data_IF_100169431589
#
_entry.id   IF_100169431589
#
_cell.length_a   1.000
_cell.length_b   1.000
_cell.length_c   1.000
_cell.angle_alpha   90.00
_cell.angle_beta   90.00
_cell.angle_gamma   90.00
#
_symmetry.space_group_name_H-M   'P 1'
#
loop_
_entity.id
_entity.type
_entity.pdbx_description
1 polymer ?
#
# COMPACT_ATOMS: atom_id res chain seq x y z
N UNK A 1 22.33 -9.74 -12.60
CA UNK A 1 21.67 -8.92 -12.40
C UNK A 1 20.65 -8.98 -13.58
N UNK A 2 20.04 -9.91 -13.17
CA UNK A 2 19.21 -10.26 -14.68
C UNK A 2 17.65 -11.03 -14.49
N UNK A 3 17.14 -11.66 -12.96
CA UNK A 3 15.76 -11.78 -12.60
C UNK A 3 14.63 -11.17 -12.31
N UNK A 4 14.67 -10.09 -11.65
CA UNK A 4 13.72 -9.28 -11.11
C UNK A 4 13.21 -8.21 -12.12
N UNK A 5 13.75 -8.21 -13.22
CA UNK A 5 12.78 -7.20 -14.51
C UNK A 5 11.88 -8.46 -15.28
N UNK A 6 12.27 -9.33 -14.84
CA UNK A 6 11.41 -10.50 -16.39
C UNK A 6 10.35 -10.53 -15.89
N UNK A 7 9.84 -9.82 -14.57
CA UNK A 7 8.21 -10.68 -13.95
C UNK A 7 7.11 -9.16 -14.19
N UNK A 8 7.62 -7.89 -14.46
CA UNK A 8 6.65 -6.55 -15.56
C UNK A 8 6.60 -6.80 -16.82
N UNK A 9 8.34 -7.75 -17.49
CA UNK A 9 8.21 -7.78 -18.79
C UNK A 9 6.41 -8.33 -19.27
N UNK A 10 6.61 -9.19 -18.98
CA UNK A 10 4.99 -10.16 -19.94
C UNK A 10 3.47 -9.54 -18.92
N UNK A 11 3.82 -8.48 -17.45
CA UNK A 11 2.40 -8.51 -16.54
C UNK A 11 1.90 -7.00 -17.66
N UNK A 12 2.51 -6.30 -17.63
CA UNK A 12 1.81 -5.04 -18.68
C UNK A 12 1.84 -5.38 -20.16
N UNK A 13 0.79 -6.23 -20.81
CA UNK A 13 0.94 -6.45 -22.58
C UNK A 13 0.94 -4.39 -23.50
N UNK A 14 0.13 -3.56 -22.57
CA UNK A 14 -0.03 -2.35 -22.83
C UNK A 14 0.35 -1.11 -22.06
N UNK A 15 0.92 -0.46 -22.72
CA UNK A 15 1.08 1.26 -21.66
C UNK A 15 0.61 2.20 -23.02
N UNK A 16 -0.98 2.54 -21.87
CA UNK A 16 -1.30 3.93 -22.39
C UNK A 16 -0.74 5.19 -22.07
N UNK A 17 0.20 6.42 -22.94
CA UNK A 17 0.75 7.23 -22.26
C UNK A 17 0.11 8.33 -23.10
N UNK A 18 -0.09 9.55 -21.59
CA UNK A 18 -0.41 10.89 -21.92
C UNK A 18 0.30 11.31 -23.08
N UNK A 19 -0.04 12.48 -24.03
CA UNK A 19 0.94 13.07 -24.97
C UNK A 19 1.80 14.14 -24.13
N UNK A 20 1.19 14.49 -23.24
CA UNK A 20 1.96 15.27 -22.29
C UNK A 20 3.40 14.71 -21.69
N UNK A 21 3.32 13.61 -21.45
CA UNK A 21 4.71 12.67 -20.97
C UNK A 21 5.44 12.21 -22.00
N UNK A 22 4.99 12.26 -23.30
CA UNK A 22 6.01 11.52 -24.21
C UNK A 22 7.52 12.27 -24.12
N UNK A 23 8.12 11.40 -23.94
CA UNK A 23 9.64 11.88 -24.08
C UNK A 23 9.85 12.19 -22.82
N UNK A 24 9.36 12.09 -20.95
CA UNK A 24 9.73 12.47 -20.55
C UNK A 24 10.88 11.30 -19.55
N UNK A 25 11.86 11.75 -19.03
CA UNK A 25 12.78 10.60 -18.89
C UNK A 25 12.45 9.46 -18.21
N UNK A 26 11.39 9.35 -16.88
CA UNK A 26 10.58 9.26 -16.44
C UNK A 26 10.07 7.48 -17.06
N UNK A 27 9.26 8.36 -17.96
CA UNK A 27 8.07 7.50 -19.08
C UNK A 27 9.29 6.93 -20.06
N UNK A 28 10.95 7.36 -20.35
CA UNK A 28 11.49 6.40 -21.11
C UNK A 28 12.41 5.64 -20.56
N UNK A 29 12.70 5.37 -19.18
CA UNK A 29 13.47 4.68 -18.37
C UNK A 29 11.82 3.31 -18.58
N UNK A 30 10.99 3.89 -17.84
CA UNK A 30 9.85 2.61 -17.86
C UNK A 30 9.54 2.06 -19.29
N UNK A 31 9.50 2.50 -20.17
CA UNK A 31 9.44 2.03 -21.91
C UNK A 31 10.48 0.97 -22.23
N UNK A 32 12.16 1.35 -21.66
CA UNK A 32 13.25 0.69 -21.86
C UNK A 32 12.98 -0.52 -20.99
N UNK A 33 12.03 -0.54 -19.49
CA UNK A 33 11.45 -1.96 -18.83
C UNK A 33 10.64 -2.93 -19.20
N UNK A 34 10.20 -2.00 -20.78
CA UNK A 34 8.34 -2.73 -21.26
C UNK A 34 8.71 -2.79 -22.06
N UNK A 35 10.33 -3.57 -22.72
CA UNK A 35 10.33 -3.40 -24.69
C UNK A 35 9.04 -4.11 -25.64
N UNK A 36 7.93 -5.32 -24.72
CA UNK A 36 7.47 -5.55 -25.68
C UNK A 36 5.74 -4.93 -25.55
N UNK A 37 5.39 -4.24 -24.67
CA UNK A 37 4.22 -3.88 -24.25
C UNK A 37 3.80 -3.00 -26.08
N UNK A 38 2.24 -2.64 -26.23
CA UNK A 38 2.52 -2.15 -27.08
C UNK A 38 2.14 -0.61 -26.39
N UNK A 39 2.49 0.33 -26.87
CA UNK A 39 2.26 1.71 -27.00
C UNK A 39 1.03 2.33 -27.06
N UNK A 40 0.70 2.66 -26.35
CA UNK A 40 -0.94 3.34 -27.39
C UNK A 40 -0.76 5.53 -26.87
N UNK A 41 -1.22 6.25 -27.42
CA UNK A 41 -0.75 7.72 -27.25
C UNK A 41 -2.20 7.71 -26.82
N UNK A 42 -2.23 8.40 -25.69
CA UNK A 42 -3.95 9.10 -25.09
C UNK A 42 -4.05 10.54 -24.64
N UNK A 43 -4.94 11.67 -25.17
CA UNK A 43 -5.22 12.84 -24.72
C UNK A 43 -5.10 12.71 -23.41
N UNK A 44 -5.82 11.94 -22.56
CA UNK A 44 -5.95 12.18 -21.28
C UNK A 44 -6.07 11.19 -20.53
N UNK A 45 -5.57 10.64 -19.30
CA UNK A 45 -5.37 9.28 -18.80
C UNK A 45 -6.74 8.79 -18.29
N UNK A 46 -7.83 9.90 -17.84
CA UNK A 46 -9.02 9.50 -17.78
C UNK A 46 -10.11 9.03 -18.94
N UNK A 47 -9.43 9.13 -20.02
CA UNK A 47 -9.95 8.56 -21.70
C UNK A 47 -9.97 7.36 -21.37
N UNK A 48 -9.00 6.59 -20.19
CA UNK A 48 -8.82 5.23 -20.17
C UNK A 48 -9.16 4.57 -18.85
N UNK A 49 -8.72 5.38 -18.15
CA UNK A 49 -8.80 5.21 -16.42
C UNK A 49 -10.53 4.92 -16.41
N UNK A 50 -11.20 6.05 -16.50
CA UNK A 50 -12.92 6.52 -15.57
C UNK A 50 -13.77 6.11 -17.24
N UNK A 51 -13.43 5.30 -18.28
CA UNK A 51 -13.96 4.93 -19.18
C UNK A 51 -15.53 3.81 -18.78
N UNK A 52 -16.79 4.60 -18.97
CA UNK A 52 -17.80 3.92 -18.52
C UNK A 52 -17.73 1.95 -19.05
N UNK A 53 -18.52 1.55 -18.55
CA UNK A 53 -18.79 0.13 -18.72
C UNK A 53 -17.54 -1.25 -18.61
N UNK A 54 -16.55 -0.41 -17.75
CA UNK A 54 -15.39 -1.23 -17.34
C UNK A 54 -15.70 -2.11 -16.72
N UNK A 55 -15.11 -3.64 -16.73
CA UNK A 55 -14.92 -4.58 -15.60
C UNK A 55 -13.64 -4.89 -15.29
N UNK A 56 -13.67 -4.20 -14.17
CA UNK A 56 -12.17 -3.98 -13.31
C UNK A 56 -12.17 -5.64 -12.80
N UNK A 57 -12.76 -6.68 -12.46
CA UNK A 57 -12.18 -7.61 -12.04
C UNK A 57 -11.49 -8.60 -13.58
N UNK A 58 -12.12 -8.58 -14.61
CA UNK A 58 -11.54 -9.25 -15.90
C UNK A 58 -10.47 -8.27 -16.28
N UNK A 59 -9.82 -7.08 -16.01
CA UNK A 59 -9.33 -6.64 -16.17
C UNK A 59 -8.23 -6.80 -14.92
N UNK A 60 -8.05 -6.90 -13.70
CA UNK A 60 -7.32 -7.49 -12.59
C UNK A 60 -6.27 -8.50 -13.71
N UNK A 61 -6.54 -9.23 -14.10
CA UNK A 61 -6.05 -10.34 -14.33
C UNK A 61 -4.80 -10.21 -15.98
N UNK A 62 -5.35 -8.96 -16.32
CA UNK A 62 -4.71 -8.44 -17.53
C UNK A 62 -4.81 -6.58 -17.17
N UNK A 63 -3.68 -6.24 -15.92
CA UNK A 63 -3.41 -5.28 -15.98
C UNK A 63 -3.14 -4.57 -17.37
N UNK A 64 -3.41 -3.06 -17.52
CA UNK A 64 -2.41 -2.26 -18.25
C UNK A 64 -1.98 -0.93 -17.57
N UNK A 65 -1.12 -0.38 -17.91
CA UNK A 65 -0.07 0.84 -17.07
C UNK A 65 -0.29 2.13 -17.86
N UNK A 66 -0.68 3.12 -17.40
CA UNK A 66 -1.44 4.11 -17.97
C UNK A 66 -0.33 4.90 -17.23
N UNK A 67 0.64 5.75 -18.32
CA UNK A 67 1.44 7.11 -17.55
C UNK A 67 0.63 8.61 -18.38
N UNK A 68 0.93 8.95 -16.89
CA UNK A 68 -0.05 10.61 -17.42
C UNK A 68 1.01 11.85 -16.52
N UNK A 69 0.35 12.63 -16.46
CA UNK A 69 0.99 13.64 -15.47
C UNK A 69 -0.14 14.50 -14.64
N UNK A 70 -0.18 14.64 -13.17
CA UNK A 70 -1.26 15.07 -12.20
C UNK A 70 -0.93 16.56 -12.56
N UNK A 71 -1.93 17.33 -13.26
CA UNK A 71 -2.45 18.54 -13.20
C UNK A 71 -3.40 19.09 -11.49
N UNK A 72 -3.97 17.91 -11.24
CA UNK A 72 -4.29 18.55 -9.72
C UNK A 72 -3.30 18.88 -8.66
N UNK A 73 -3.68 18.42 -7.58
CA UNK A 73 -3.86 18.05 -5.74
C UNK A 73 -2.76 17.09 -6.00
N UNK A 74 -1.49 17.19 -5.59
CA UNK A 74 -0.83 16.08 -5.08
C UNK A 74 -0.46 15.47 -3.89
N UNK A 75 -0.52 16.51 -3.02
CA UNK A 75 -0.36 16.16 -1.25
C UNK A 75 -1.62 16.59 -0.43
N UNK A 76 -2.48 15.70 0.04
CA UNK A 76 -3.21 15.53 0.74
C UNK A 76 -3.37 15.46 2.29
N UNK A 77 -4.13 15.97 2.91
CA UNK A 77 -4.06 16.09 4.29
C UNK A 77 -4.59 14.76 4.56
N UNK A 78 -4.41 13.92 5.50
CA UNK A 78 -4.07 12.78 5.86
C UNK A 78 -5.91 12.24 6.40
N UNK A 79 -6.75 11.22 6.18
CA UNK A 79 -8.00 11.07 6.67
C UNK A 79 -8.04 11.02 7.57
N UNK A 80 -9.15 10.98 8.17
CA UNK A 80 -9.38 10.96 9.85
C UNK A 80 -9.29 9.60 10.15
N UNK A 81 -9.88 8.89 9.64
CA UNK A 81 -9.58 7.19 10.01
C UNK A 81 -8.41 6.48 9.69
N UNK A 82 -7.22 7.16 9.21
CA UNK A 82 -6.24 6.58 9.40
C UNK A 82 -5.05 7.21 10.63
N UNK A 83 -3.96 6.18 11.01
CA UNK A 83 -3.30 7.00 11.86
C UNK A 83 -2.26 7.83 11.99
N UNK A 84 -2.21 9.24 12.95
CA UNK A 84 -0.96 9.98 12.67
C UNK A 84 -0.07 9.30 13.41
N UNK A 85 -0.13 8.38 14.14
CA UNK A 85 1.06 8.30 15.06
C UNK A 85 1.59 8.93 16.19
N UNK A 86 0.61 10.12 16.43
CA UNK A 86 0.58 11.01 17.23
C UNK A 86 1.29 12.27 16.84
N UNK A 87 1.76 12.46 15.25
CA UNK A 87 2.08 13.66 14.64
C UNK A 87 1.26 15.03 14.54
N UNK A 88 1.51 15.32 14.67
CA UNK A 88 0.94 16.79 14.64
C UNK A 88 0.25 17.40 13.18
N UNK A 89 0.96 17.33 12.39
CA UNK A 89 -0.10 17.04 11.37
C UNK A 89 0.45 15.35 9.98
N UNK A 90 -0.97 15.33 9.43
CA UNK A 90 -0.79 14.11 8.41
C UNK A 90 -1.07 14.10 7.32
N UNK A 91 -0.14 13.68 6.17
CA UNK A 91 -0.19 14.03 4.84
C UNK A 91 -0.34 12.71 3.95
N UNK A 92 -0.67 12.85 2.76
CA UNK A 92 -0.44 11.46 2.03
C UNK A 92 -0.30 11.99 0.71
N UNK A 93 0.08 10.82 0.15
CA UNK A 93 0.59 11.06 -1.98
C UNK A 93 -0.12 10.17 -2.45
N UNK A 94 -0.23 10.40 -3.47
CA UNK A 94 -0.82 9.37 -4.52
C UNK A 94 -0.11 9.36 -5.73
N UNK A 95 0.59 9.07 -5.84
CA UNK A 95 1.51 9.46 -7.33
C UNK A 95 1.57 7.95 -8.21
N UNK A 96 1.25 6.76 -7.50
CA UNK A 96 0.22 6.01 -8.53
C UNK A 96 -0.77 5.44 -7.88
N UNK A 97 -1.86 5.46 -8.68
CA UNK A 97 -3.15 4.61 -8.58
C UNK A 97 -3.61 3.13 -9.08
N UNK A 98 -4.18 2.78 -8.11
CA UNK A 98 -3.90 0.94 -8.13
C UNK A 98 -2.66 0.07 -7.71
N UNK A 99 -3.47 -1.54 -7.51
CA UNK A 99 -1.97 -1.80 -6.80
C UNK A 99 -1.86 -3.05 -8.20
N UNK A 100 -0.82 -4.07 -8.25
CA UNK A 100 -0.45 -5.17 -8.48
C UNK A 100 -0.76 -5.96 -8.08
N UNK A 101 -1.36 -5.90 -6.71
CA UNK A 101 -1.87 -7.09 -5.96
C UNK A 101 -3.25 -7.23 -5.82
N UNK A 102 -3.38 -8.21 -5.56
CA UNK A 102 -4.98 -8.62 -5.79
C UNK A 102 -5.87 -9.17 -4.70
N UNK A 103 -5.56 -8.14 -3.54
CA UNK A 103 -5.95 -8.72 -2.43
C UNK A 103 -7.28 -8.54 -2.34
N UNK A 104 -8.47 -9.67 -1.76
CA UNK A 104 -9.91 -9.39 -2.23
C UNK A 104 -10.35 -8.18 -1.21
N UNK A 105 -9.97 -7.79 0.21
CA UNK A 105 -10.22 -7.16 0.90
C UNK A 105 -10.03 -5.72 0.54
N UNK A 106 -9.60 -5.29 -0.81
CA UNK A 106 -8.82 -3.87 -0.77
C UNK A 106 -10.09 -2.89 -1.20
N UNK A 107 -9.98 -2.10 -0.63
CA UNK A 107 -10.84 -0.82 -0.82
C UNK A 107 -10.59 -0.44 -2.58
N UNK A 108 -9.63 -0.22 -2.68
CA UNK A 108 -8.74 0.05 -4.09
C UNK A 108 -10.21 -0.05 -5.02
N UNK A 109 -10.72 -1.47 -5.49
CA UNK A 109 -11.38 -2.26 -5.83
C UNK A 109 -12.85 -1.67 -6.44
N UNK A 110 -13.14 -0.75 -4.66
CA UNK A 110 -14.03 0.07 -4.82
C UNK A 110 -14.14 1.09 -4.64
N UNK A 111 -12.41 1.98 -4.77
CA UNK A 111 -12.53 3.52 -4.85
C UNK A 111 -12.07 3.74 -6.30
N UNK A 112 -11.86 3.27 -7.02
CA UNK A 112 -11.65 3.45 -8.77
C UNK A 112 -12.50 2.16 -9.36
N UNK A 113 -12.89 2.94 -10.69
CA UNK A 113 -13.93 2.18 -12.00
C UNK A 113 -13.01 0.81 -12.74
N UNK A 114 -11.44 1.00 -12.20
CA UNK A 114 -10.90 0.03 -13.19
C UNK A 114 -9.43 -0.39 -12.82
N UNK A 115 -9.21 -1.56 -12.62
CA UNK A 115 -7.91 -2.28 -12.35
C UNK A 115 -6.85 -1.88 -13.21
N UNK A 116 -6.55 -0.92 -13.96
CA UNK A 116 -5.37 -0.21 -14.52
C UNK A 116 -4.88 0.43 -13.81
N UNK A 117 -3.33 0.97 -13.78
CA UNK A 117 -2.59 1.09 -12.52
C UNK A 117 -2.29 2.43 -13.47
N UNK A 118 -2.42 3.32 -12.95
CA UNK A 118 -1.79 4.69 -13.45
C UNK A 118 -0.55 5.59 -12.79
N UNK A 119 0.11 5.84 -13.04
CA UNK A 119 1.90 6.24 -12.78
C UNK A 119 1.57 8.00 -13.28
N UNK A 120 2.00 8.70 -12.57
CA UNK A 120 1.78 9.97 -12.41
C UNK A 120 3.61 10.32 -12.66
N UNK A 121 4.22 10.86 -13.58
CA UNK A 121 5.84 10.77 -14.03
C UNK A 121 6.62 11.78 -13.56
N UNK A 122 5.78 12.70 -13.18
CA UNK A 122 5.75 14.50 -13.11
C UNK A 122 6.19 14.28 -11.54
N UNK A 123 7.11 13.28 -11.12
CA UNK A 123 7.66 13.20 -9.64
C UNK A 123 7.97 15.21 -8.90
N UNK A 124 8.53 15.99 -9.95
CA UNK A 124 9.15 17.18 -9.27
C UNK A 124 7.93 18.20 -9.03
N UNK A 125 6.47 17.55 -9.42
CA UNK A 125 5.89 19.18 -9.11
C UNK A 125 5.00 17.70 -7.84
N UNK A 126 5.26 16.64 -7.41
CA UNK A 126 5.13 16.05 -6.01
C UNK A 126 5.27 16.86 -4.88
N UNK A 127 7.18 16.70 -5.30
CA UNK A 127 7.88 16.85 -4.47
C UNK A 127 7.64 18.82 -4.00
N UNK A 128 7.59 19.36 -5.14
CA UNK A 128 7.81 20.96 -4.93
C UNK A 128 6.34 21.21 -4.19
N UNK A 129 5.71 20.17 -4.57
CA UNK A 129 3.86 20.87 -3.70
C UNK A 129 4.09 20.11 -2.17
N UNK A 130 4.55 19.38 -1.70
CA UNK A 130 5.20 19.29 -0.73
C UNK A 130 5.91 19.98 0.00
N UNK A 131 6.97 20.85 -0.54
CA UNK A 131 7.77 21.59 0.03
C UNK A 131 6.75 22.37 0.40
N UNK A 132 5.87 22.71 -0.47
CA UNK A 132 4.57 23.98 0.24
C UNK A 132 4.02 23.72 1.13
N UNK A 133 3.51 22.50 1.28
CA UNK A 133 2.78 22.25 2.36
C UNK A 133 3.71 22.15 4.19
N UNK A 134 4.78 21.29 3.76
CA UNK A 134 5.67 21.04 4.85
C UNK A 134 6.04 22.15 5.24
N UNK A 135 5.71 22.55 6.66
CA UNK A 135 6.33 23.20 7.35
C UNK A 135 7.46 22.82 8.14
N UNK A 136 8.16 23.48 8.73
CA UNK A 136 9.10 22.96 10.34
C UNK A 136 8.28 22.43 10.88
N UNK A 137 8.75 21.22 11.32
CA UNK A 137 8.24 20.87 12.49
C UNK A 137 7.53 18.96 12.27
N UNK A 138 7.21 18.79 13.43
CA UNK A 138 6.75 17.20 13.27
C UNK A 138 5.58 17.17 12.01
N UNK A 139 5.94 16.07 12.00
CA UNK A 139 4.78 15.74 10.53
C UNK A 139 5.14 14.28 9.85
N UNK A 140 3.69 13.68 9.32
CA UNK A 140 3.61 12.23 9.42
C UNK A 140 2.91 12.47 7.67
N UNK A 141 4.20 11.63 6.96
CA UNK A 141 3.97 11.77 5.60
C UNK A 141 3.83 10.09 4.67
N UNK A 142 2.48 9.84 4.29
CA UNK A 142 2.82 8.38 3.71
C UNK A 142 2.44 8.42 2.01
N UNK A 143 3.30 7.66 1.66
CA UNK A 143 3.88 7.79 -0.04
C UNK A 143 2.86 6.65 -0.91
N UNK A 144 2.63 5.90 -0.48
CA UNK A 144 1.86 4.41 -1.01
C UNK A 144 0.14 4.67 -0.24
N UNK A 145 -0.10 5.58 -0.26
CA UNK A 145 -1.68 5.52 0.04
C UNK A 145 -2.34 4.66 -1.01
N UNK A 146 -2.47 5.06 -2.28
CA UNK A 146 -3.93 4.44 -3.74
C UNK A 146 -2.76 3.49 -4.32
N UNK A 147 -1.84 2.82 -3.96
CA UNK A 147 -0.94 1.63 -4.78
C UNK A 147 -0.11 0.94 -3.65
N UNK A 148 0.34 0.06 -3.77
CA UNK A 148 1.77 0.04 -2.97
C UNK A 148 3.11 0.00 -4.27
N UNK A 149 3.23 1.82 -4.00
CA UNK A 149 4.43 1.85 -4.72
C UNK A 149 5.45 1.09 -4.82
N UNK A 150 6.13 0.42 -3.72
CA UNK A 150 7.35 -0.20 -3.69
C UNK A 150 7.06 -1.76 -4.45
N UNK A 151 6.01 -2.00 -4.37
CA UNK A 151 6.32 -3.36 -5.14
C UNK A 151 6.11 -3.17 -7.04
N UNK A 152 6.01 -2.20 -7.42
CA UNK A 152 6.19 -0.83 -8.26
C UNK A 152 7.47 -0.19 -8.96
N UNK A 153 8.10 -0.25 -7.69
CA UNK A 153 9.28 0.51 -7.89
C UNK A 153 10.33 -0.25 -8.93
N UNK A 154 10.65 -1.11 -8.72
CA UNK A 154 12.08 -2.27 -9.76
C UNK A 154 10.96 -1.58 -11.36
N UNK A 155 10.08 -1.12 -11.35
CA UNK A 155 9.87 -1.02 -12.84
C UNK A 155 9.37 0.71 -12.83
N UNK A 156 9.54 1.58 -11.88
CA UNK A 156 8.99 2.67 -11.93
C UNK A 156 10.20 3.79 -11.87
N UNK A 157 11.15 3.46 -11.08
CA UNK A 157 12.44 4.19 -10.38
C UNK A 157 11.90 5.58 -9.88
N UNK A 158 10.69 5.60 -9.14
CA UNK A 158 10.27 6.92 -8.97
C UNK A 158 10.67 7.31 -6.91
N UNK A 159 11.46 6.56 -6.51
CA UNK A 159 11.47 6.77 -4.69
C UNK A 159 12.99 7.16 -4.79
N UNK A 160 13.70 6.98 -5.35
CA UNK A 160 15.14 7.81 -5.70
C UNK A 160 14.92 9.22 -5.05
N UNK A 161 14.01 9.57 -6.22
CA UNK A 161 14.02 11.37 -5.72
C UNK A 161 13.24 11.41 -4.22
N UNK A 162 12.53 10.73 -4.26
CA UNK A 162 11.70 10.46 -2.43
C UNK A 162 12.48 10.63 -1.26
N UNK A 163 13.78 9.93 -1.40
CA UNK A 163 14.63 10.10 -0.87
C UNK A 163 15.38 11.14 -0.61
N UNK A 164 16.02 11.55 -1.37
CA UNK A 164 16.65 12.84 -1.67
C UNK A 164 15.84 13.97 -1.27
N UNK A 165 14.59 13.62 -1.53
CA UNK A 165 13.61 15.04 -1.00
C UNK A 165 13.78 14.45 0.88
N UNK A 166 13.22 13.25 1.27
CA UNK A 166 13.21 13.36 2.62
C UNK A 166 14.14 13.86 3.82
N UNK A 167 15.39 13.76 3.24
CA UNK A 167 16.72 14.08 3.73
C UNK A 167 16.80 15.72 3.81
N UNK A 168 15.94 16.19 3.25
CA UNK A 168 15.52 17.56 3.77
C UNK A 168 14.73 18.02 4.92
N UNK A 169 14.11 17.41 5.14
CA UNK A 169 12.75 16.95 6.92
C UNK A 169 13.38 16.13 7.19
N UNK A 170 14.08 16.36 8.49
CA UNK A 170 14.20 15.80 9.30
C UNK A 170 13.33 15.24 10.53
N UNK A 171 12.81 16.16 10.51
CA UNK A 171 11.46 16.16 11.47
C UNK A 171 10.55 15.62 11.48
N UNK A 172 10.01 15.23 10.04
CA UNK A 172 9.55 14.96 9.18
C UNK A 172 9.53 13.62 9.14
N UNK A 173 8.61 12.20 9.78
CA UNK A 173 8.72 10.92 9.21
C UNK A 173 7.80 10.46 8.11
N UNK A 174 8.20 9.67 6.85
CA UNK A 174 7.76 9.71 5.72
C UNK A 174 7.72 8.27 6.01
N UNK A 175 6.70 7.43 5.50
CA UNK A 175 6.15 6.16 5.71
C UNK A 175 5.72 5.52 4.07
N UNK A 176 6.76 4.52 3.69
CA UNK A 176 6.30 3.69 2.89
C UNK A 176 6.01 2.00 3.06
N UNK A 177 4.51 1.63 2.80
CA UNK A 177 3.73 1.08 3.31
C UNK A 177 4.10 -0.23 2.31
N UNK A 178 3.99 -1.28 2.62
CA UNK A 178 4.14 -2.29 1.33
C UNK A 178 4.14 -3.75 1.76
N UNK A 179 3.41 -4.76 0.85
CA UNK A 179 3.72 -6.09 1.29
C UNK A 179 4.81 -6.76 0.22
N UNK A 180 5.33 -5.87 -0.76
CA UNK A 180 6.37 -6.35 -1.83
C UNK A 180 7.82 -6.60 -1.06
N UNK A 181 8.94 -7.62 -0.99
CA UNK A 181 10.13 -7.58 -0.55
C UNK A 181 11.09 -6.78 -1.48
N UNK A 182 10.50 -5.35 -0.87
CA UNK A 182 11.07 -4.40 -1.28
C UNK A 182 12.30 -3.80 -0.14
N UNK A 183 13.46 -3.61 -0.52
CA UNK A 183 14.28 -3.01 -0.04
C UNK A 183 14.79 -1.68 -0.50
N UNK A 184 15.07 -0.13 0.15
CA UNK A 184 15.20 0.64 -0.45
C UNK A 184 16.59 1.42 -1.38
N UNK A 185 16.74 2.09 -2.28
CA UNK A 185 18.12 2.34 -2.77
C UNK A 185 18.49 3.04 -1.70
N UNK A 186 18.07 3.95 -0.82
CA UNK A 186 19.13 4.54 0.14
C UNK A 186 19.80 4.02 1.44
N UNK A 187 20.62 4.41 1.56
CA UNK A 187 21.11 4.50 3.21
C UNK A 187 19.67 3.75 4.06
N UNK A 188 19.54 3.91 5.35
CA UNK A 188 18.69 4.11 6.43
C UNK A 188 19.28 5.38 6.84
N UNK A 189 17.23 5.52 6.74
CA UNK A 189 17.04 7.19 7.61
C UNK A 189 16.29 7.50 8.80
N UNK A 190 16.62 8.07 9.43
CA UNK A 190 16.43 8.49 10.87
C UNK A 190 14.73 8.02 10.82
N UNK A 191 14.13 9.17 9.87
CA UNK A 191 12.91 10.10 9.17
C UNK A 191 12.22 9.12 8.20
N UNK A 192 12.74 7.55 7.93
CA UNK A 192 11.70 6.78 6.91
C UNK A 192 11.54 5.77 7.80
N UNK A 193 10.20 5.24 7.67
CA UNK A 193 9.45 4.03 8.10
C UNK A 193 9.29 3.44 7.05
N UNK A 194 9.92 1.66 6.88
CA UNK A 194 9.53 1.13 5.54
C UNK A 194 8.44 0.30 6.96
N UNK A 195 6.74 0.64 6.10
CA UNK A 195 6.11 -0.59 7.02
C UNK A 195 5.49 -1.49 5.52
N UNK A 196 6.07 -3.10 6.82
CA UNK A 196 5.24 -4.20 5.97
C UNK A 196 4.27 -4.93 6.73
N UNK A 197 3.45 -4.83 5.82
CA UNK A 197 2.33 -5.58 5.96
C UNK A 197 2.36 -6.99 5.96
N UNK A 198 1.83 -7.66 7.24
CA UNK A 198 1.88 -8.72 7.56
C UNK A 198 0.49 -9.27 8.34
N UNK A 199 0.00 -10.54 7.55
CA UNK A 199 -1.50 -10.99 8.40
C UNK A 199 -0.98 -12.74 8.54
N UNK A 200 -1.59 -13.53 9.04
CA UNK A 200 -1.85 -14.88 8.99
C UNK A 200 -1.56 -15.67 8.01
N UNK A 201 -0.52 -16.81 7.81
CA UNK A 201 -0.25 -17.29 6.42
C UNK A 201 -1.82 -17.53 5.62
N UNK A 202 -2.84 -18.40 6.76
CA UNK A 202 -4.14 -18.50 6.00
C UNK A 202 -4.62 -17.70 5.64
N UNK A 203 -4.95 -16.29 6.24
CA UNK A 203 -5.28 -15.09 5.73
C UNK A 203 -4.72 -14.68 4.56
N UNK A 204 -3.38 -14.72 4.33
CA UNK A 204 -2.58 -14.51 3.35
C UNK A 204 -3.22 -15.13 2.43
N UNK A 205 -3.21 -16.85 2.03
CA UNK A 205 -3.84 -17.58 1.06
C UNK A 205 -4.95 -17.06 0.64
N UNK A 206 -5.94 -16.96 1.21
CA UNK A 206 -6.93 -16.70 1.79
C UNK A 206 -7.51 -15.59 0.24
N UNK A 207 -6.79 -14.09 0.84
CA UNK A 207 -7.43 -12.87 0.76
C UNK A 207 -6.16 -11.60 0.00
N UNK A 208 -5.27 -12.25 -0.33
CA UNK A 208 -3.79 -11.54 -0.32
C UNK A 208 -3.28 -12.15 -2.01
N UNK A 209 -4.07 -12.49 -2.33
CA UNK A 209 -3.90 -13.30 -3.90
C UNK A 209 -2.53 -12.28 -5.10
N UNK A 210 -1.19 -13.05 -5.43
CA UNK A 210 -0.26 -12.27 -5.45
C UNK A 210 0.99 -11.68 -4.94
N UNK A 211 0.92 -12.06 -3.49
CA UNK A 211 1.59 -11.03 -2.49
C UNK A 211 2.45 -12.30 -1.96
N UNK A 212 3.78 -12.09 -1.49
CA UNK A 212 4.60 -12.69 -0.42
C UNK A 212 3.83 -13.60 0.65
N UNK A 213 4.48 -14.45 0.35
CA UNK A 213 4.22 -15.38 1.92
C UNK A 213 4.26 -14.77 2.88
N UNK A 214 3.91 -15.16 4.65
CA UNK A 214 4.15 -14.42 5.66
C UNK A 214 5.68 -15.15 5.82
N UNK A 215 6.30 -16.40 6.09
CA UNK A 215 7.50 -16.73 5.86
C UNK A 215 8.85 -15.74 5.10
N UNK A 216 8.04 -15.47 4.10
CA UNK A 216 9.11 -14.68 2.92
C UNK A 216 9.19 -13.12 3.31
N UNK A 217 7.92 -12.23 3.73
CA UNK A 217 7.60 -11.40 4.87
C UNK A 217 8.31 -10.76 5.80
N UNK A 218 8.81 -12.15 6.79
CA UNK A 218 9.52 -12.35 7.80
C UNK A 218 11.16 -11.95 7.74
N UNK A 219 11.57 -13.04 6.70
CA UNK A 219 12.77 -12.96 6.17
C UNK A 219 13.20 -11.76 5.56
N UNK A 220 11.97 -10.92 4.89
CA UNK A 220 12.79 -9.87 4.12
C UNK A 220 12.54 -8.35 5.44
N UNK A 221 11.65 -9.06 6.22
CA UNK A 221 11.87 -7.67 7.47
C UNK A 221 12.92 -7.93 8.04
N UNK A 222 13.53 -8.79 8.46
CA UNK A 222 14.79 -8.72 9.33
C UNK A 222 15.98 -9.22 8.30
N UNK A 223 15.94 -9.10 7.89
CA UNK A 223 17.33 -8.12 6.47
C UNK A 223 16.75 -6.72 6.62
N UNK A 224 15.75 -6.23 6.82
CA UNK A 224 15.73 -4.87 6.75
C UNK A 224 16.39 -4.20 8.38
N UNK A 225 15.96 -4.78 8.95
CA UNK A 225 16.09 -4.55 10.24
C UNK A 225 17.93 -5.01 10.74
N UNK A 226 18.74 -5.64 10.06
CA UNK A 226 19.79 -6.35 10.01
C UNK A 226 20.34 -5.18 9.10
N UNK A 227 19.86 -4.79 8.17
CA UNK A 227 20.59 -2.81 7.43
C UNK A 227 20.63 -2.00 8.46
N UNK A 228 19.71 -1.96 9.19
CA UNK A 228 19.21 -0.63 10.31
C UNK A 228 18.11 0.00 9.66
N UNK A 229 17.47 -0.13 8.97
CA UNK A 229 15.90 0.45 8.62
C UNK A 229 15.08 0.56 9.70
N UNK A 230 14.24 1.52 9.52
CA UNK A 230 13.13 2.00 10.60
C UNK A 230 12.04 0.57 10.29
N UNK A 231 11.38 -0.26 11.09
CA UNK A 231 10.45 -0.83 10.15
C UNK A 231 9.33 -0.90 11.49
N UNK A 232 7.88 -0.18 10.72
CA UNK A 232 7.22 -0.82 11.33
C UNK A 232 6.29 -2.09 11.05
N UNK A 233 5.07 -2.97 11.61
CA UNK A 233 4.33 -4.06 11.48
C UNK A 233 2.89 -3.41 11.28
N UNK A 234 2.43 -3.82 9.82
CA UNK A 234 1.57 -3.33 9.62
C UNK A 234 0.47 -4.81 9.62
N UNK A 235 -0.46 -4.94 10.61
CA UNK A 235 -1.33 -5.55 11.11
C UNK A 235 -2.76 -5.39 10.54
N UNK A 236 -3.22 -4.82 9.51
CA UNK A 236 -4.41 -4.03 8.82
C UNK A 236 -4.58 -4.67 7.40
N UNK A 237 -5.81 -5.02 7.55
CA UNK A 237 -6.86 -5.44 8.60
C UNK A 237 -7.01 -6.84 8.99
N UNK A 238 -7.30 -6.45 10.02
CA UNK A 238 -7.71 -7.63 10.73
C UNK A 238 -9.05 -8.23 9.94
N UNK A 239 -8.96 -9.85 9.49
CA UNK A 239 -10.13 -10.53 9.07
C UNK A 239 -11.03 -10.92 9.57
N UNK A 240 -12.51 -11.35 9.74
CA UNK A 240 -13.31 -12.82 10.72
C UNK A 240 -12.93 -13.81 10.20
N UNK A 241 -12.13 -14.81 10.22
CA UNK A 241 -12.25 -16.14 9.24
C UNK A 241 -12.76 -17.36 10.70
N UNK A 242 -13.04 -18.19 10.25
CA UNK A 242 -12.92 -19.47 11.07
C UNK A 242 -11.45 -19.74 12.03
N UNK A 243 -11.92 -19.92 13.34
CA UNK A 243 -10.99 -20.00 14.38
C UNK A 243 -10.11 -18.83 14.19
N UNK A 244 -10.40 -17.57 14.05
CA UNK A 244 -9.86 -16.21 14.06
C UNK A 244 -8.47 -15.90 15.35
N UNK A 245 -9.45 -15.91 15.98
CA UNK A 245 -9.20 -15.87 17.96
C UNK A 245 -8.08 -16.85 17.94
N UNK A 246 -7.80 -18.09 17.32
CA UNK A 246 -6.38 -18.74 18.18
C UNK A 246 -5.59 -19.00 17.07
N UNK A 247 -6.11 -18.11 15.48
CA UNK A 247 -4.95 -18.04 14.56
C UNK A 247 -4.12 -16.84 14.61
N UNK A 248 -4.58 -15.47 14.91
CA UNK A 248 -4.57 -14.49 15.11
C UNK A 248 -3.42 -14.12 16.45
N UNK A 249 -3.99 -15.61 17.84
CA UNK A 249 -2.97 -15.71 18.31
C UNK A 249 -1.38 -16.03 18.63
N UNK A 250 -1.67 -17.44 17.25
CA UNK A 250 -0.56 -18.08 17.21
C UNK A 250 0.32 -17.05 16.03
N UNK A 251 -0.16 -16.56 15.35
CA UNK A 251 0.60 -15.42 14.67
C UNK A 251 1.26 -14.11 15.59
N UNK A 252 0.54 -13.75 16.90
CA UNK A 252 1.47 -13.02 17.53
C UNK A 252 2.50 -13.47 18.04
N UNK A 253 2.53 -14.85 18.58
CA UNK A 253 3.49 -15.55 18.97
C UNK A 253 4.66 -16.12 18.17
N UNK A 254 4.46 -16.59 16.64
CA UNK A 254 5.29 -16.76 15.63
C UNK A 254 6.05 -15.04 15.11
N UNK A 255 5.37 -14.27 15.49
CA UNK A 255 6.14 -12.75 14.87
C UNK A 255 7.16 -12.55 16.44
N UNK A 256 6.62 -13.16 17.69
CA UNK A 256 7.89 -12.84 18.28
C UNK A 256 9.15 -13.66 18.65
N UNK A 257 8.77 -14.88 17.70
CA UNK A 257 9.54 -15.93 17.93
C UNK A 257 10.43 -15.39 16.60
N UNK A 258 10.13 -14.81 15.74
CA UNK A 258 10.60 -14.92 14.64
C UNK A 258 11.43 -13.50 14.27
N UNK A 259 11.01 -12.36 14.92
CA UNK A 259 11.35 -11.25 14.88
C UNK A 259 11.84 -10.57 16.26
N UNK A 260 12.96 -10.15 15.94
CA UNK A 260 13.08 -9.31 17.03
C UNK A 260 12.67 -7.70 17.34
N UNK A 261 11.22 -7.75 18.14
CA UNK A 261 10.20 -6.62 18.53
C UNK A 261 10.61 -5.71 18.81
N UNK A 262 12.27 -6.17 19.57
CA UNK A 262 12.53 -4.51 20.25
C UNK A 262 12.92 -3.70 19.44
N UNK A 263 13.35 -4.13 17.92
CA UNK A 263 14.34 -3.51 16.88
C UNK A 263 12.96 -2.60 16.48
N UNK A 264 11.73 -3.39 16.17
CA UNK A 264 10.01 -2.31 15.70
C UNK A 264 9.95 -1.43 15.74
N UNK A 265 9.86 -0.31 14.82
CA UNK A 265 9.54 0.90 15.49
C UNK A 265 8.03 0.68 16.20
N UNK A 266 7.16 0.33 15.38
CA UNK A 266 5.84 0.11 15.75
C UNK A 266 4.90 -0.71 15.37
N UNK A 267 3.50 -1.17 15.61
CA UNK A 267 2.78 -1.94 15.02
C UNK A 267 1.61 -1.10 15.26
N UNK A 268 0.91 -1.22 13.79
CA UNK A 268 -0.02 -0.74 13.79
C UNK A 268 -1.75 -1.80 13.80
N UNK A 269 -2.54 -1.65 13.98
CA UNK A 269 -3.06 -2.71 14.05
C UNK A 269 -4.98 -1.84 13.44
N UNK A 270 -5.72 -2.59 13.12
CA UNK A 270 -7.38 -2.69 13.05
C UNK A 270 -8.02 -3.37 11.93
N UNK A 271 -9.26 -3.70 12.40
CA UNK A 271 -10.13 -4.38 11.80
C UNK A 271 -10.62 -3.72 10.25
N UNK A 272 -11.07 -5.03 9.58
CA UNK A 272 -11.62 -4.31 8.31
C UNK A 272 -12.56 -3.38 8.24
N UNK A 273 -12.39 -2.52 7.65
CA UNK A 273 -13.29 -1.19 7.43
C UNK A 273 -13.48 -0.86 5.87
N UNK A 274 -14.50 -0.26 5.22
CA UNK A 274 -14.06 0.60 4.02
C UNK A 274 -15.55 1.30 3.96
N UNK A 275 -15.59 2.57 3.53
CA UNK A 275 -16.46 3.48 2.46
C UNK A 275 -17.53 2.86 2.01
N UNK A 276 -19.41 2.83 2.40
CA UNK A 276 -20.26 2.01 1.82
C UNK A 276 -20.08 1.71 0.14
N UNK A 277 -20.19 2.82 -0.15
CA UNK A 277 -19.88 2.82 -1.36
C UNK A 277 -19.06 2.22 -2.67
N UNK A 278 -17.95 2.36 -1.53
CA UNK A 278 -16.42 1.47 -2.56
C UNK A 278 -16.78 0.07 -2.01
N UNK A 279 -17.41 -0.50 -0.80
CA UNK A 279 -17.85 -1.78 -0.97
C UNK A 279 -18.66 -2.23 -1.86
N UNK A 280 -19.77 -1.13 -1.65
CA UNK A 280 -21.22 -1.80 -3.08
C UNK A 280 -20.29 -1.87 -4.40
N UNK A 281 -19.43 -1.18 -4.62
CA UNK A 281 -18.60 -1.14 -5.77
C UNK A 281 -17.52 -2.03 -6.43
N UNK A 282 -16.51 -2.95 -5.16
CA UNK A 282 -16.07 -3.85 -5.13
C UNK A 282 -16.96 -5.34 -5.06
N UNK A 283 -18.35 -5.29 -4.77
CA UNK A 283 -19.21 -6.07 -4.88
C UNK A 283 -19.80 -6.48 -6.41
N UNK A 284 -19.72 -5.60 -7.19
CA UNK A 284 -20.27 -5.08 -8.21
C UNK A 284 -19.45 -5.52 -9.16
N UNK A 285 -18.01 -4.99 -9.44
CA UNK A 285 -17.04 -5.11 -9.53
C UNK A 285 -16.10 -6.25 -10.11
N UNK A 286 -16.08 -6.94 -8.74
CA UNK A 286 -14.94 -8.07 -8.73
C UNK A 286 -16.07 -9.46 -8.21
N UNK A 287 -15.69 -10.54 -9.14
CA UNK A 287 -16.41 -11.64 -8.21
C UNK A 287 -16.42 -12.16 -7.26
N UNK A 288 -17.49 -13.33 -7.08
CA UNK A 288 -17.57 -13.64 -5.82
C UNK A 288 -16.20 -14.12 -4.89
N UNK A 289 -16.97 -13.60 -3.32
CA UNK A 289 -15.51 -14.20 -2.59
C UNK A 289 -16.41 -14.16 -0.88
N UNK A 290 -15.19 -14.37 -0.15
CA UNK A 290 -16.17 -14.66 1.36
C UNK A 290 -16.49 -13.39 1.96
N UNK A 291 -15.46 -12.55 1.73
CA UNK A 291 -15.68 -10.81 2.23
C UNK A 291 -16.90 -10.21 1.97
N UNK A 292 -17.54 -10.98 0.79
CA UNK A 292 -18.51 -10.02 -0.08
C UNK A 292 -20.09 -10.89 1.07
N UNK A 293 -20.16 -11.84 1.68
CA UNK A 293 -21.26 -12.82 2.63
C UNK A 293 -20.92 -12.34 3.75
N UNK A 294 -19.78 -11.61 4.18
CA UNK A 294 -19.93 -11.34 6.34
C UNK A 294 -20.71 -10.26 6.03
N UNK A 295 -21.50 -10.68 7.32
CA UNK A 295 -22.98 -9.73 7.76
C UNK A 295 -22.01 -8.82 8.44
N UNK A 296 -21.67 -8.06 7.32
CA UNK A 296 -21.24 -6.38 8.12
C UNK A 296 -22.47 -5.34 8.65
N UNK A 297 -21.89 -4.94 10.23
CA UNK A 297 -22.85 -3.46 10.42
C UNK A 297 -22.32 -2.40 9.31
N UNK A 298 -23.42 -1.43 8.95
CA UNK A 298 -23.17 0.16 8.29
C UNK A 298 -23.04 1.29 9.34
N UNK A 299 -21.89 1.46 9.99
CA UNK A 299 -21.98 2.84 10.94
C UNK A 299 -21.30 3.99 10.17
N UNK A 300 -22.04 5.25 10.20
CA UNK A 300 -21.27 6.08 9.90
C UNK A 300 -20.40 6.18 8.21
N UNK A 301 -21.82 5.33 7.61
CA UNK A 301 -21.41 4.93 5.90
C UNK A 301 -20.14 4.43 5.88
N UNK A 302 -19.63 3.31 7.14
CA UNK A 302 -18.46 2.37 7.22
C UNK A 302 -19.17 1.44 6.97
N UNK A 303 -18.86 0.13 6.21
CA UNK A 303 -19.02 -1.15 6.06
C UNK A 303 -17.67 -1.80 7.02
N UNK A 304 -18.13 -2.14 8.41
CA UNK A 304 -17.55 -2.89 9.50
C UNK A 304 -17.65 -3.73 10.00
N UNK A 305 -17.31 -4.72 11.38
CA UNK A 305 -17.67 -5.73 11.91
C UNK A 305 -18.65 -4.50 12.90
N UNK A 306 -19.21 -5.68 13.93
CA UNK A 306 -19.54 -5.03 15.11
C UNK A 306 -18.72 -4.38 16.26
N UNK A 307 -18.77 -4.06 17.18
CA UNK A 307 -17.89 -3.49 17.76
C UNK A 307 -17.40 -4.69 18.74
N UNK A 308 -18.35 -5.49 19.30
CA UNK A 308 -17.64 -6.41 19.95
C UNK A 308 -16.85 -7.25 18.97
N UNK A 309 -17.18 -7.81 17.94
CA UNK A 309 -16.10 -8.62 16.93
C UNK A 309 -14.86 -8.17 16.86
N UNK A 310 -14.85 -6.42 16.71
CA UNK A 310 -13.90 -5.88 16.19
C UNK A 310 -12.53 -5.72 17.49
N UNK A 311 -13.02 -5.84 18.64
CA UNK A 311 -12.17 -6.05 20.52
C UNK A 311 -11.96 -7.30 20.14
N UNK A 312 -12.57 -8.22 20.36
CA UNK A 312 -12.41 -9.84 20.24
C UNK A 312 -10.88 -10.00 19.20
N UNK A 313 -11.30 -9.57 17.79
CA UNK A 313 -10.21 -9.58 16.96
C UNK A 313 -8.77 -8.77 17.35
N UNK A 314 -8.85 -7.87 17.77
CA UNK A 314 -7.87 -6.64 17.94
C UNK A 314 -7.03 -7.22 19.26
N UNK A 315 -7.96 -8.04 20.19
CA UNK A 315 -7.07 -8.54 21.14
C UNK A 315 -6.41 -9.80 21.23
N UNK A 316 -6.84 -10.39 20.46
CA UNK A 316 -6.40 -12.20 19.69
C UNK A 316 -4.80 -12.15 19.57
N UNK A 317 -4.24 -10.13 18.86
CA UNK A 317 -3.16 -10.17 18.51
C UNK A 317 -2.55 -9.05 19.09
N UNK A 318 -3.22 -8.14 19.90
CA UNK A 318 -2.07 -6.98 20.69
C UNK A 318 -1.80 -7.83 22.13
N UNK A 319 -2.93 -9.00 22.90
CA UNK A 319 -2.25 -9.04 24.13
C UNK A 319 -1.49 -10.23 24.32
N UNK A 320 -1.59 -10.77 23.32
CA UNK A 320 -0.32 -11.57 22.68
C UNK A 320 1.24 -10.84 22.69
N UNK A 321 0.93 -10.35 21.71
CA UNK A 321 2.14 -9.09 21.54
C UNK A 321 2.53 -8.04 22.44
N UNK A 322 2.01 -7.73 23.74
CA UNK A 322 2.40 -7.25 24.66
C UNK A 322 3.39 -7.76 25.64
N UNK A 323 3.52 -9.22 25.33
CA UNK A 323 4.69 -10.15 25.89
C UNK A 323 5.93 -9.84 25.45
N UNK A 324 6.11 -9.08 24.42
CA UNK A 324 7.31 -9.15 23.27
C UNK A 324 7.56 -7.77 23.06
N UNK A 325 7.01 -6.71 23.38
CA UNK A 325 6.90 -5.12 23.42
C UNK A 325 6.15 -4.48 23.95
N UNK A 326 6.45 -3.12 24.14
CA UNK A 326 5.68 -2.08 25.11
C UNK A 326 4.39 -1.77 24.35
N UNK A 327 3.27 -1.36 25.21
CA UNK A 327 2.09 -1.47 24.57
C UNK A 327 1.58 -0.35 24.15
N UNK A 328 2.62 1.09 24.85
CA UNK A 328 2.89 2.40 23.70
C UNK A 328 3.17 2.15 22.38
N UNK A 329 3.87 0.96 21.64
CA UNK A 329 4.68 1.18 20.22
C UNK A 329 3.32 0.60 19.87
N UNK A 330 2.06 -0.18 20.28
CA UNK A 330 1.01 -0.72 19.72
C UNK A 330 0.03 0.14 19.18
N UNK A 331 -0.52 0.47 17.92
CA UNK A 331 -1.40 1.73 17.55
C UNK A 331 -2.65 0.73 17.12
N UNK A 332 -3.74 0.68 18.03
CA UNK A 332 -4.91 0.61 17.58
C UNK A 332 -6.06 1.31 16.95
N UNK A 333 -6.79 0.66 16.19
CA UNK A 333 -7.47 1.54 15.42
C UNK A 333 -8.87 0.70 15.15
#
# INVERSE_FOLDING_TARGET
MTSKNSFYREFFSHIYIEKAVLGCDTTNLILKRLPTAKVIEVNHYKDVFNKPGQNPGAQKKSQKLILAQNTGRKVYPGAPYCHDFGHSAFFYTSQVLNCPFDCSYCYLKGKFPTSNIVVFVNTDDYLSELDSVLKAGDGFVTLSYDSDMAALEPLLGLLDKWYKRMAKYPDTTFELRTKALYKPSSAPMDNLIVAVSLLPQPVIEQFESGTPSLAKRIHHLNQLLATGYRVRLAIDPLLDIEDAGRIYNGFAHELGSSIDLSLISDVSTGCFRMPSDYYKNMCRGFGEHLIHYYPFETIEKQVRYSKARESELIESVTDPLKQYMDKSRIYVR
#
